data_IF_564593111926
#
_entry.id   IF_564593111926
#
_cell.length_a   1.000
_cell.length_b   1.000
_cell.length_c   1.000
_cell.angle_alpha   90.00
_cell.angle_beta   90.00
_cell.angle_gamma   90.00
#
_symmetry.space_group_name_H-M   'P 1'
#
loop_
_entity.id
_entity.type
_entity.pdbx_description
1 polymer ?
2 polymer ?
3 water ?
#
# COMPACT_ATOMS: atom_id res chain seq x y z
N UNK A 100 11.80 23.93 -8.64
CA UNK A 100 12.24 23.84 -7.25
C UNK A 100 11.20 23.16 -6.34
N UNK A 101 10.07 22.76 -6.90
CA UNK A 101 9.05 22.08 -6.10
C UNK A 101 9.27 20.57 -6.18
N UNK A 102 9.59 19.95 -5.04
CA UNK A 102 9.89 18.51 -5.03
C UNK A 102 8.65 17.75 -5.51
N UNK A 103 8.81 16.93 -6.54
CA UNK A 103 7.69 16.18 -7.10
C UNK A 103 7.12 15.22 -6.05
N UNK A 104 5.81 15.27 -5.87
CA UNK A 104 5.14 14.44 -4.87
C UNK A 104 5.01 15.04 -3.47
N UNK A 105 5.45 16.28 -3.29
CA UNK A 105 5.44 16.91 -1.96
C UNK A 105 4.05 17.04 -1.35
N UNK A 106 3.04 17.31 -2.17
CA UNK A 106 1.66 17.48 -1.68
C UNK A 106 1.10 16.27 -0.93
N UNK A 107 1.56 15.09 -1.31
CA UNK A 107 1.00 13.88 -0.70
C UNK A 107 2.02 13.12 0.13
N UNK A 108 3.18 13.74 0.40
CA UNK A 108 4.19 13.04 1.17
C UNK A 108 3.71 12.63 2.56
N UNK A 109 2.81 13.40 3.16
CA UNK A 109 2.38 13.10 4.53
C UNK A 109 1.58 11.80 4.58
N UNK A 110 1.10 11.35 3.43
CA UNK A 110 0.40 10.08 3.34
C UNK A 110 1.31 8.93 2.90
N UNK A 111 2.41 9.27 2.23
CA UNK A 111 3.30 8.27 1.64
C UNK A 111 4.55 8.05 2.49
N UNK A 112 5.28 9.13 2.77
CA UNK A 112 6.50 9.02 3.55
C UNK A 112 6.33 9.50 4.99
N UNK A 113 5.43 10.45 5.21
CA UNK A 113 5.10 10.88 6.56
C UNK A 113 6.34 11.24 7.36
N UNK A 114 7.28 11.93 6.71
CA UNK A 114 8.49 12.40 7.35
C UNK A 114 9.49 11.35 7.79
N UNK A 115 9.47 10.17 7.16
CA UNK A 115 10.45 9.12 7.48
C UNK A 115 11.80 9.33 6.76
N UNK A 116 12.89 9.08 7.48
CA UNK A 116 14.20 9.00 6.89
C UNK A 116 14.38 7.70 6.10
N UNK A 117 15.49 7.61 5.36
CA UNK A 117 15.70 6.48 4.45
C UNK A 117 16.20 5.23 5.16
N UNK A 118 16.38 5.30 6.47
CA UNK A 118 16.83 4.17 7.24
C UNK A 118 15.70 3.54 8.03
N UNK A 119 14.52 4.14 7.94
CA UNK A 119 13.36 3.65 8.69
C UNK A 119 12.95 2.25 8.30
N UNK A 120 13.00 1.33 9.26
CA UNK A 120 12.60 -0.03 9.08
C UNK A 120 11.51 -0.33 10.09
N UNK A 121 10.40 -0.89 9.63
CA UNK A 121 9.34 -1.29 10.54
C UNK A 121 9.07 -2.77 10.38
N UNK A 122 8.87 -3.46 11.50
CA UNK A 122 8.58 -4.92 11.46
C UNK A 122 7.07 -5.12 11.40
N UNK A 123 6.60 -5.95 10.47
CA UNK A 123 5.18 -6.17 10.32
C UNK A 123 4.59 -7.20 11.26
N UNK A 124 3.39 -6.93 11.75
CA UNK A 124 2.64 -7.90 12.55
C UNK A 124 1.87 -8.89 11.66
N UNK A 125 1.70 -10.11 12.15
CA UNK A 125 1.11 -11.19 11.37
C UNK A 125 2.17 -12.07 10.76
N UNK A 126 1.78 -13.30 10.40
CA UNK A 126 2.67 -14.29 9.79
C UNK A 126 3.32 -13.78 8.50
N UNK A 127 2.60 -12.93 7.77
CA UNK A 127 3.10 -12.43 6.50
C UNK A 127 3.36 -10.93 6.52
N UNK A 128 3.58 -10.38 7.73
CA UNK A 128 3.85 -8.96 7.90
C UNK A 128 5.21 -8.52 7.35
N UNK A 129 6.21 -9.39 7.43
CA UNK A 129 7.53 -9.09 6.90
C UNK A 129 8.16 -7.82 7.45
N UNK A 130 8.86 -7.08 6.60
CA UNK A 130 9.44 -5.80 7.02
C UNK A 130 9.27 -4.75 5.92
N UNK A 131 9.18 -3.50 6.34
CA UNK A 131 9.00 -2.39 5.41
C UNK A 131 10.12 -1.37 5.58
N UNK A 132 10.57 -0.82 4.46
CA UNK A 132 11.85 -0.16 4.38
C UNK A 132 11.79 1.23 3.78
N UNK A 133 12.55 2.15 4.37
CA UNK A 133 12.79 3.45 3.81
C UNK A 133 11.73 4.51 3.99
N UNK A 134 11.88 5.62 3.27
CA UNK A 134 10.96 6.75 3.33
C UNK A 134 9.55 6.32 2.98
N UNK A 135 9.40 5.46 1.99
CA UNK A 135 8.08 5.06 1.54
C UNK A 135 7.70 3.67 2.04
N UNK A 136 8.58 3.07 2.83
CA UNK A 136 8.30 1.79 3.45
C UNK A 136 8.00 0.72 2.40
N UNK A 138 7.63 -2.71 1.13
CA UNK A 138 7.32 -3.94 1.85
C UNK A 138 8.09 -5.14 1.31
N UNK A 139 8.77 -5.91 2.15
CA UNK A 139 9.33 -7.17 1.67
C UNK A 139 8.24 -8.20 1.33
N UNK A 140 7.15 -8.16 2.07
CA UNK A 140 6.04 -9.07 1.81
C UNK A 140 5.46 -8.92 0.40
N UNK A 141 5.47 -7.68 -0.10
CA UNK A 141 5.00 -7.38 -1.46
C UNK A 141 6.07 -7.51 -2.56
N UNK A 142 7.29 -7.86 -2.17
CA UNK A 142 8.39 -8.01 -3.11
C UNK A 142 9.03 -6.70 -3.52
N UNK A 143 8.52 -5.59 -2.99
CA UNK A 143 8.92 -4.25 -3.44
C UNK A 143 10.34 -3.89 -3.06
N UNK A 144 10.73 -4.14 -1.81
CA UNK A 144 12.08 -3.77 -1.40
C UNK A 144 13.15 -4.59 -2.15
N UNK A 145 12.83 -5.85 -2.43
CA UNK A 145 13.72 -6.70 -3.21
C UNK A 145 13.94 -6.15 -4.61
N UNK A 146 12.87 -5.70 -5.26
CA UNK A 146 12.98 -5.10 -6.60
C UNK A 146 13.83 -3.84 -6.57
N UNK A 147 13.66 -3.05 -5.53
CA UNK A 147 14.42 -1.81 -5.39
C UNK A 147 15.91 -2.08 -5.24
N UNK A 148 16.24 -3.07 -4.43
CA UNK A 148 17.61 -3.44 -4.20
C UNK A 148 18.28 -3.99 -5.47
N UNK A 149 17.50 -4.70 -6.28
CA UNK A 149 17.96 -5.20 -7.58
C UNK A 149 18.47 -4.09 -8.49
N UNK A 150 17.90 -2.89 -8.32
CA UNK A 150 18.16 -1.79 -9.22
C UNK A 150 19.08 -0.75 -8.59
N UNK A 151 19.37 -0.91 -7.30
CA UNK A 151 20.07 0.12 -6.54
C UNK A 151 21.57 0.08 -6.76
N UNK A 152 22.19 1.25 -6.74
CA UNK A 152 23.64 1.36 -6.78
C UNK A 152 24.23 0.71 -5.55
N UNK A 153 23.36 0.45 -4.57
CA UNK A 153 23.79 -0.16 -3.32
C UNK A 153 23.59 -1.69 -3.32
N UNK A 154 23.17 -2.23 -4.47
CA UNK A 154 22.88 -3.66 -4.62
C UNK A 154 23.86 -4.61 -3.93
N UNK A 155 25.15 -4.35 -4.07
CA UNK A 155 26.17 -5.30 -3.66
C UNK A 155 26.43 -5.24 -2.17
N UNK A 156 25.98 -4.15 -1.54
CA UNK A 156 26.03 -4.08 -0.09
C UNK A 156 25.17 -5.20 0.52
N UNK A 157 24.10 -5.57 -0.18
CA UNK A 157 23.13 -6.55 0.35
C UNK A 157 23.37 -7.99 -0.14
N UNK A 158 24.48 -8.23 -0.82
CA UNK A 158 24.78 -9.54 -1.40
C UNK A 158 24.65 -10.71 -0.42
N UNK A 159 23.80 -11.66 -0.75
CA UNK A 159 23.60 -12.84 0.08
C UNK A 159 22.68 -12.64 1.28
N UNK A 160 22.16 -11.43 1.44
CA UNK A 160 21.26 -11.14 2.55
C UNK A 160 19.84 -11.09 2.07
N UNK A 161 18.91 -11.32 2.98
CA UNK A 161 17.49 -11.27 2.67
C UNK A 161 16.75 -10.31 3.60
N UNK A 162 15.67 -9.70 3.09
CA UNK A 162 14.88 -8.74 3.88
C UNK A 162 14.29 -9.35 5.16
N UNK A 163 13.83 -8.49 6.07
CA UNK A 163 13.23 -8.94 7.32
C UNK A 163 14.18 -9.83 8.11
N UNK A 164 15.48 -9.54 8.02
CA UNK A 164 16.48 -10.23 8.84
C UNK A 164 17.38 -9.19 9.49
N UNK A 165 17.92 -9.54 10.66
CA UNK A 165 18.76 -8.63 11.43
C UNK A 165 19.93 -8.08 10.61
N UNK A 166 20.54 -8.96 9.82
CA UNK A 166 21.73 -8.62 9.04
C UNK A 166 21.41 -7.63 7.92
N UNK A 167 20.41 -7.97 7.12
CA UNK A 167 19.88 -7.04 6.11
C UNK A 167 19.64 -5.65 6.70
N UNK A 168 18.99 -5.63 7.86
CA UNK A 168 18.61 -4.38 8.49
C UNK A 168 19.80 -3.52 8.92
N UNK A 169 20.89 -4.17 9.35
CA UNK A 169 22.10 -3.46 9.73
C UNK A 169 22.71 -2.78 8.49
N UNK A 170 22.74 -3.50 7.37
CA UNK A 170 23.20 -2.94 6.11
C UNK A 170 22.33 -1.78 5.65
N UNK A 171 21.01 -1.97 5.72
CA UNK A 171 20.10 -0.92 5.30
C UNK A 171 20.29 0.37 6.07
N UNK A 172 20.53 0.28 7.38
CA UNK A 172 20.66 1.49 8.18
C UNK A 172 22.06 2.09 8.12
N UNK A 173 23.03 1.26 7.77
CA UNK A 173 24.38 1.74 7.56
C UNK A 173 24.37 2.63 6.33
N UNK A 174 23.69 2.17 5.27
CA UNK A 174 23.60 2.93 4.04
C UNK A 174 22.82 4.20 4.26
N UNK A 175 21.78 4.13 5.07
CA UNK A 175 21.00 5.34 5.38
C UNK A 175 21.83 6.38 6.10
N UNK A 176 22.77 5.94 6.94
CA UNK A 176 23.49 6.90 7.76
C UNK A 176 24.75 7.43 7.08
N UNK A 177 25.29 6.66 6.14
CA UNK A 177 26.44 7.10 5.35
C UNK A 177 26.02 7.84 4.07
N UNK A 178 24.84 7.51 3.54
CA UNK A 178 24.38 8.19 2.33
C UNK A 178 22.93 8.67 2.42
N UNK A 179 22.59 9.43 3.47
CA UNK A 179 21.19 9.83 3.65
C UNK A 179 20.56 10.54 2.43
N UNK A 180 21.34 11.33 1.71
CA UNK A 180 20.82 12.09 0.59
C UNK A 180 20.73 11.19 -0.65
N UNK A 181 21.77 10.40 -0.87
CA UNK A 181 21.82 9.48 -1.99
C UNK A 181 20.71 8.44 -1.87
N UNK A 182 20.64 7.79 -0.70
CA UNK A 182 19.66 6.74 -0.43
C UNK A 182 18.24 7.27 -0.58
N UNK A 183 17.98 8.41 0.05
CA UNK A 183 16.66 9.01 -0.02
C UNK A 183 16.28 9.30 -1.45
N UNK A 184 17.22 9.83 -2.21
CA UNK A 184 16.95 10.28 -3.56
C UNK A 184 16.65 9.10 -4.49
N UNK A 185 17.42 8.04 -4.33
CA UNK A 185 17.25 6.87 -5.15
C UNK A 185 15.94 6.16 -4.82
N UNK A 186 15.57 6.15 -3.54
CA UNK A 186 14.28 5.60 -3.16
C UNK A 186 13.14 6.37 -3.80
N UNK A 187 13.28 7.69 -3.87
CA UNK A 187 12.25 8.51 -4.46
C UNK A 187 12.15 8.23 -5.96
N UNK A 188 13.32 8.04 -6.58
CA UNK A 188 13.37 7.76 -8.00
C UNK A 188 12.70 6.39 -8.31
N UNK A 189 12.93 5.41 -7.44
CA UNK A 189 12.31 4.09 -7.61
C UNK A 189 10.79 4.17 -7.56
N UNK A 190 10.26 4.95 -6.66
CA UNK A 190 8.82 5.18 -6.61
C UNK A 190 8.34 5.94 -7.85
N UNK A 191 9.16 6.87 -8.35
CA UNK A 191 8.80 7.66 -9.53
C UNK A 191 8.64 6.76 -10.74
N UNK A 192 9.59 5.85 -10.93
CA UNK A 192 9.57 4.94 -12.06
C UNK A 192 8.39 3.99 -11.96
N UNK A 193 8.13 3.47 -10.77
CA UNK A 193 7.13 2.44 -10.59
C UNK A 193 5.69 2.96 -10.54
N UNK A 194 5.53 4.27 -10.50
CA UNK A 194 4.20 4.86 -10.42
C UNK A 194 4.02 6.04 -11.30
N UNK A 195 4.66 7.15 -10.94
CA UNK A 195 4.52 8.39 -11.69
C UNK A 195 4.75 8.19 -13.19
N UNK A 196 5.96 7.78 -13.55
CA UNK A 196 6.30 7.60 -14.96
C UNK A 196 5.27 6.71 -15.67
N UNK A 197 4.90 5.60 -15.05
CA UNK A 197 3.92 4.69 -15.65
C UNK A 197 2.59 5.39 -15.97
N UNK A 198 2.06 6.14 -15.01
CA UNK A 198 0.82 6.88 -15.24
C UNK A 198 0.98 7.97 -16.30
N UNK A 199 2.16 8.59 -16.33
CA UNK A 199 2.44 9.62 -17.34
C UNK A 199 2.44 8.97 -18.71
N UNK A 200 3.07 7.80 -18.80
CA UNK A 200 3.17 7.08 -20.05
C UNK A 200 1.84 6.58 -20.55
N UNK A 201 0.97 6.12 -19.66
CA UNK A 201 -0.33 5.59 -20.08
C UNK A 201 -1.28 6.70 -20.48
N UNK A 202 -1.26 7.81 -19.74
CA UNK A 202 -2.07 8.97 -20.11
C UNK A 202 -1.64 9.53 -21.49
N UNK A 203 -0.34 9.41 -21.80
CA UNK A 203 0.17 9.86 -23.09
C UNK A 203 -0.43 9.05 -24.21
N UNK A 204 -0.60 7.75 -23.99
CA UNK A 204 -1.16 6.87 -24.99
C UNK A 204 -2.67 6.98 -25.13
N UNK A 205 -3.34 7.40 -24.07
CA UNK A 205 -4.79 7.61 -24.11
C UNK A 205 -5.08 9.01 -24.67
N UNK A 206 -4.02 9.75 -24.99
CA UNK A 206 -4.17 11.06 -25.62
C UNK A 206 -3.86 12.28 -24.75
N UNK A 207 -3.71 12.07 -23.45
CA UNK A 207 -3.55 13.15 -22.47
C UNK A 207 -2.09 13.56 -22.28
N UNK A 208 -1.81 14.85 -22.48
CA UNK A 208 -0.44 15.32 -22.37
C UNK A 208 -0.20 16.39 -21.32
N UNK A 209 0.91 16.27 -20.61
CA UNK A 209 1.29 17.23 -19.58
C UNK A 209 2.79 17.48 -19.66
N UNK A 210 3.21 18.15 -20.72
CA UNK A 210 4.64 18.34 -21.00
C UNK A 210 5.09 19.80 -21.10
N UNK A 211 5.25 20.47 -19.96
CA UNK A 211 4.68 20.01 -18.70
C UNK A 211 3.85 21.13 -18.12
N UNK A 212 3.27 20.94 -16.93
CA UNK A 212 2.50 22.01 -16.32
C UNK A 212 3.07 22.47 -14.98
N UNK A 213 2.26 23.16 -14.20
CA UNK A 213 2.70 23.54 -12.88
C UNK A 213 2.85 22.29 -12.05
N UNK A 214 3.74 22.37 -11.06
CA UNK A 214 3.95 21.28 -10.12
C UNK A 214 2.64 20.71 -9.57
N UNK A 215 1.62 21.54 -9.45
CA UNK A 215 0.34 21.08 -8.91
C UNK A 215 -0.29 19.89 -9.67
N UNK A 216 -0.37 19.99 -10.99
CA UNK A 216 -0.95 18.91 -11.79
C UNK A 216 -0.07 17.65 -11.72
N UNK A 217 1.23 17.84 -11.71
CA UNK A 217 2.16 16.74 -11.58
C UNK A 217 2.16 16.14 -10.17
N UNK A 218 1.81 16.93 -9.16
CA UNK A 218 1.65 16.39 -7.83
C UNK A 218 0.35 15.60 -7.73
N UNK A 219 -0.62 15.99 -8.55
CA UNK A 219 -1.88 15.28 -8.66
C UNK A 219 -1.62 13.94 -9.32
N UNK A 220 -0.87 13.96 -10.41
CA UNK A 220 -0.52 12.73 -11.12
C UNK A 220 0.25 11.79 -10.19
N UNK A 221 1.25 12.31 -9.50
CA UNK A 221 2.03 11.51 -8.56
C UNK A 221 1.13 10.88 -7.50
N UNK A 222 0.48 11.73 -6.72
CA UNK A 222 -0.44 11.28 -5.66
C UNK A 222 -1.41 10.21 -6.12
N UNK A 223 -2.05 10.45 -7.25
CA UNK A 223 -3.08 9.57 -7.80
C UNK A 223 -2.45 8.27 -8.28
N UNK A 224 -1.23 8.33 -8.80
CA UNK A 224 -0.60 7.14 -9.30
C UNK A 224 -0.08 6.25 -8.15
N UNK A 225 0.34 6.84 -7.05
CA UNK A 225 0.82 6.03 -5.93
C UNK A 225 -0.34 5.40 -5.16
N UNK A 226 -1.47 6.10 -5.10
CA UNK A 226 -2.59 5.65 -4.31
C UNK A 226 -3.43 4.62 -5.05
N UNK A 227 -3.48 4.73 -6.39
CA UNK A 227 -4.34 3.85 -7.19
C UNK A 227 -3.61 3.05 -8.24
N UNK A 228 -2.31 3.30 -8.40
CA UNK A 228 -1.49 2.45 -9.25
C UNK A 228 -1.09 3.19 -10.50
N UNK A 229 0.07 2.82 -11.06
CA UNK A 229 0.61 3.45 -12.25
C UNK A 229 -0.25 3.27 -13.49
N UNK A 230 -1.23 2.38 -13.41
CA UNK A 230 -2.08 2.12 -14.56
C UNK A 230 -3.52 2.46 -14.26
N UNK A 231 -3.77 3.22 -13.19
CA UNK A 231 -5.15 3.58 -12.85
C UNK A 231 -5.85 4.34 -13.98
N UNK A 232 -7.16 4.18 -14.08
CA UNK A 232 -7.92 4.87 -15.10
C UNK A 232 -8.70 6.05 -14.51
N UNK A 233 -8.49 6.30 -13.22
CA UNK A 233 -9.25 7.30 -12.49
C UNK A 233 -9.10 8.75 -13.04
N UNK A 234 -7.94 9.08 -13.59
CA UNK A 234 -7.73 10.43 -14.09
C UNK A 234 -8.42 10.53 -15.44
N UNK A 235 -8.07 9.59 -16.32
CA UNK A 235 -8.67 9.45 -17.63
C UNK A 235 -10.19 9.40 -17.54
N UNK A 236 -10.73 8.83 -16.47
CA UNK A 236 -12.18 8.76 -16.30
C UNK A 236 -12.75 10.05 -15.73
N UNK A 237 -11.97 10.72 -14.87
CA UNK A 237 -12.44 11.95 -14.26
C UNK A 237 -12.61 13.00 -15.36
N UNK A 238 -11.76 12.87 -16.38
CA UNK A 238 -11.67 13.81 -17.49
C UNK A 238 -12.44 13.35 -18.74
N UNK A 239 -13.26 12.31 -18.59
CA UNK A 239 -13.91 11.72 -19.76
C UNK A 239 -14.89 12.67 -20.47
N UNK A 240 -14.74 12.77 -21.78
CA UNK A 240 -15.56 13.67 -22.58
C UNK A 240 -15.24 15.09 -22.22
N UNK A 241 -14.08 15.58 -22.65
CA UNK A 241 -13.62 16.90 -22.22
C UNK A 241 -12.54 17.46 -23.14
N UNK A 242 -12.83 18.58 -23.80
CA UNK A 242 -11.87 19.21 -24.70
C UNK A 242 -10.64 19.66 -23.93
N UNK A 244 -8.31 21.71 -23.94
CA UNK A 244 -8.08 23.06 -23.46
C UNK A 244 -9.41 23.79 -23.42
N UNK A 245 -9.44 24.86 -22.64
CA UNK A 245 -10.61 25.30 -21.86
C UNK A 245 -10.52 24.48 -20.57
N UNK A 247 -8.04 24.30 -17.60
CA UNK A 247 -6.92 24.86 -16.85
C UNK A 247 -6.45 23.82 -15.85
N UNK A 248 -5.24 24.02 -15.34
CA UNK A 248 -4.75 23.23 -14.21
C UNK A 248 -5.78 23.20 -13.08
N UNK A 249 -6.48 24.30 -12.87
CA UNK A 249 -7.46 24.36 -11.79
C UNK A 249 -8.65 23.45 -12.05
N UNK A 250 -9.10 23.38 -13.30
CA UNK A 250 -10.27 22.56 -13.64
C UNK A 250 -9.94 21.09 -13.46
N UNK A 251 -8.78 20.71 -14.01
CA UNK A 251 -8.23 19.37 -13.93
C UNK A 251 -8.21 18.93 -12.47
N UNK A 252 -7.55 19.71 -11.63
CA UNK A 252 -7.48 19.42 -10.21
C UNK A 252 -8.85 19.21 -9.57
N UNK A 253 -9.77 20.15 -9.80
CA UNK A 253 -11.11 20.03 -9.22
C UNK A 253 -11.81 18.77 -9.70
N UNK A 254 -11.65 18.47 -10.99
CA UNK A 254 -12.32 17.32 -11.58
C UNK A 254 -11.89 16.00 -10.98
N UNK A 255 -10.59 15.71 -10.98
CA UNK A 255 -10.15 14.41 -10.48
C UNK A 255 -10.28 14.30 -8.95
N UNK A 256 -10.11 15.40 -8.24
CA UNK A 256 -10.31 15.38 -6.80
C UNK A 256 -11.79 15.21 -6.40
N UNK A 257 -12.70 15.72 -7.22
CA UNK A 257 -14.10 15.49 -6.96
C UNK A 257 -14.45 14.03 -7.28
N UNK A 258 -13.83 13.52 -8.34
CA UNK A 258 -14.03 12.14 -8.76
C UNK A 258 -13.56 11.18 -7.67
N UNK A 259 -12.33 11.36 -7.19
CA UNK A 259 -11.81 10.57 -6.07
C UNK A 259 -12.78 10.57 -4.90
N UNK A 260 -13.33 11.74 -4.59
CA UNK A 260 -14.16 11.89 -3.39
C UNK A 260 -15.53 11.21 -3.47
N UNK A 261 -16.12 11.15 -4.66
CA UNK A 261 -17.46 10.58 -4.78
C UNK A 261 -17.38 9.08 -5.01
N UNK A 262 -16.20 8.62 -5.43
CA UNK A 262 -16.00 7.20 -5.72
C UNK A 262 -15.28 6.47 -4.59
N UNK A 263 -15.12 7.17 -3.46
CA UNK A 263 -14.44 6.61 -2.31
C UNK A 263 -15.07 5.30 -1.85
N UNK A 264 -16.40 5.24 -1.85
CA UNK A 264 -17.10 4.03 -1.41
C UNK A 264 -17.08 2.91 -2.44
N UNK A 265 -17.24 3.24 -3.71
CA UNK A 265 -17.10 2.22 -4.76
C UNK A 265 -15.68 1.65 -4.78
N UNK A 266 -14.68 2.52 -4.64
CA UNK A 266 -13.28 2.11 -4.74
C UNK A 266 -12.81 1.35 -3.50
N UNK A 267 -13.46 1.60 -2.38
CA UNK A 267 -13.09 0.95 -1.14
C UNK A 267 -14.28 0.27 -0.46
N UNK A 268 -15.00 -0.56 -1.20
CA UNK A 268 -16.12 -1.33 -0.65
C UNK A 268 -15.67 -2.09 0.58
N UNK A 269 -14.69 -2.96 0.39
CA UNK A 269 -14.24 -3.86 1.43
C UNK A 269 -13.82 -3.16 2.73
N UNK A 270 -13.59 -1.85 2.68
CA UNK A 270 -13.05 -1.19 3.87
C UNK A 270 -13.85 0.03 4.36
N UNK A 271 -15.11 -0.17 4.78
CA UNK A 271 -16.00 0.96 5.11
C UNK A 271 -15.54 1.62 6.42
N UNK A 272 -14.74 0.88 7.17
CA UNK A 272 -14.10 1.47 8.35
C UNK A 272 -13.08 2.61 8.10
N UNK A 273 -12.57 2.71 6.88
CA UNK A 273 -11.52 3.69 6.58
C UNK A 273 -12.04 4.76 5.62
N UNK A 274 -13.34 4.74 5.36
CA UNK A 274 -13.97 5.76 4.52
C UNK A 274 -13.77 7.21 5.01
N UNK A 275 -14.08 7.45 6.29
CA UNK A 275 -13.94 8.79 6.85
C UNK A 275 -12.57 9.42 6.58
N UNK A 276 -11.51 8.66 6.84
CA UNK A 276 -10.14 9.12 6.59
C UNK A 276 -9.83 9.24 5.11
N UNK A 277 -10.37 8.31 4.31
CA UNK A 277 -10.07 8.34 2.89
C UNK A 277 -10.71 9.55 2.19
N UNK A 278 -11.86 9.98 2.68
CA UNK A 278 -12.54 11.16 2.16
C UNK A 278 -11.88 12.43 2.64
N UNK A 279 -11.49 12.45 3.91
CA UNK A 279 -10.73 13.57 4.45
C UNK A 279 -9.45 13.80 3.64
N UNK A 280 -8.86 12.72 3.16
CA UNK A 280 -7.60 12.83 2.43
C UNK A 280 -7.81 13.48 1.06
N UNK A 281 -8.85 13.05 0.35
CA UNK A 281 -9.10 13.56 -0.98
C UNK A 281 -9.47 15.06 -0.94
N UNK A 282 -10.22 15.44 0.09
CA UNK A 282 -10.62 16.82 0.29
C UNK A 282 -9.40 17.66 0.65
N UNK A 283 -8.63 17.14 1.59
CA UNK A 283 -7.43 17.82 2.06
C UNK A 283 -6.44 18.05 0.92
N UNK A 284 -6.30 17.07 0.02
CA UNK A 284 -5.35 17.22 -1.08
C UNK A 284 -5.86 18.17 -2.16
N UNK A 285 -7.17 18.23 -2.32
CA UNK A 285 -7.79 19.16 -3.23
C UNK A 285 -7.38 20.58 -2.82
N UNK A 286 -7.62 20.91 -1.54
CA UNK A 286 -7.25 22.23 -1.02
C UNK A 286 -5.77 22.55 -1.16
N UNK A 287 -4.91 21.59 -0.84
CA UNK A 287 -3.48 21.82 -0.92
C UNK A 287 -3.06 22.08 -2.35
N UNK A 288 -3.63 21.30 -3.27
CA UNK A 288 -3.24 21.39 -4.68
C UNK A 288 -3.70 22.70 -5.35
N UNK A 289 -4.85 23.22 -4.93
CA UNK A 289 -5.35 24.51 -5.43
C UNK A 289 -4.49 25.68 -4.93
N UNK A 290 -4.14 25.65 -3.65
CA UNK A 290 -3.17 26.58 -3.11
C UNK A 290 -1.84 26.51 -3.85
N UNK A 291 -1.40 25.30 -4.17
CA UNK A 291 -0.13 25.15 -4.87
C UNK A 291 -0.23 25.65 -6.31
N UNK A 292 -1.37 25.44 -6.94
CA UNK A 292 -1.56 25.87 -8.32
C UNK A 292 -1.47 27.40 -8.44
N UNK A 293 -2.00 28.11 -7.43
CA UNK A 293 -1.91 29.56 -7.37
C UNK A 293 -0.49 30.06 -7.11
N UNK A 294 0.17 29.52 -6.08
CA UNK A 294 1.58 29.81 -5.80
C UNK A 294 2.46 29.50 -7.01
N UNK A 295 1.93 28.68 -7.91
CA UNK A 295 2.63 28.34 -9.15
C UNK A 295 2.69 29.55 -10.08
N UNK A 296 1.52 30.09 -10.40
CA UNK A 296 1.43 31.23 -11.29
C UNK A 296 0.48 30.94 -12.42
N UNK B 8 -4.54 7.62 12.68
CA UNK B 8 -3.82 7.34 11.44
C UNK B 8 -3.73 8.56 10.51
N UNK B 9 -4.81 9.35 10.49
CA UNK B 9 -4.89 10.55 9.66
C UNK B 9 -4.67 10.27 8.18
N UNK B 10 -5.05 9.08 7.73
CA UNK B 10 -5.00 8.74 6.32
C UNK B 10 -3.63 8.27 5.86
N UNK B 11 -2.67 8.25 6.77
CA UNK B 11 -1.34 7.72 6.47
C UNK B 11 -1.50 6.24 6.12
N UNK B 12 -1.04 5.89 4.93
CA UNK B 12 -1.23 4.56 4.38
C UNK B 12 -0.71 3.51 5.35
N UNK B 13 0.57 3.63 5.67
CA UNK B 13 1.24 2.69 6.55
C UNK B 13 0.55 2.51 7.90
N UNK B 14 -0.09 3.56 8.40
CA UNK B 14 -0.74 3.46 9.69
C UNK B 14 -2.02 2.63 9.57
N UNK B 15 -2.69 2.76 8.43
CA UNK B 15 -3.85 1.97 8.11
C UNK B 15 -3.43 0.49 8.02
N UNK B 16 -2.36 0.23 7.29
CA UNK B 16 -1.81 -1.13 7.17
C UNK B 16 -1.54 -1.74 8.55
N UNK B 17 -0.90 -0.98 9.44
CA UNK B 17 -0.60 -1.48 10.78
C UNK B 17 -1.86 -1.90 11.53
N UNK B 18 -2.90 -1.07 11.48
CA UNK B 18 -4.18 -1.37 12.12
C UNK B 18 -4.82 -2.68 11.64
N UNK B 19 -4.94 -2.85 10.33
CA UNK B 19 -5.51 -4.06 9.72
C UNK B 19 -4.65 -5.25 10.05
N UNK B 20 -3.35 -5.14 9.85
CA UNK B 20 -2.42 -6.21 10.21
C UNK B 20 -2.47 -6.65 11.70
N UNK B 21 -2.77 -5.72 12.61
CA UNK B 21 -2.97 -6.10 14.01
C UNK B 21 -4.22 -6.97 14.16
N UNK B 22 -5.26 -6.66 13.40
CA UNK B 22 -6.47 -7.47 13.43
C UNK B 22 -6.22 -8.85 12.84
N UNK B 23 -5.44 -8.89 11.77
CA UNK B 23 -5.04 -10.14 11.13
C UNK B 23 -4.29 -11.01 12.13
N UNK B 24 -3.31 -10.40 12.80
CA UNK B 24 -2.53 -11.10 13.81
C UNK B 24 -3.40 -11.74 14.90
N UNK B 25 -4.42 -11.01 15.35
CA UNK B 25 -5.33 -11.52 16.36
C UNK B 25 -6.13 -12.73 15.86
N UNK B 26 -6.59 -12.65 14.62
CA UNK B 26 -7.32 -13.72 13.98
C UNK B 26 -6.44 -14.97 13.82
N UNK B 27 -5.22 -14.80 13.30
CA UNK B 27 -4.26 -15.91 13.15
C UNK B 27 -4.02 -16.65 14.45
N UNK B 28 -3.91 -15.87 15.52
CA UNK B 28 -3.58 -16.37 16.84
C UNK B 28 -4.75 -17.17 17.40
N UNK B 29 -5.95 -16.65 17.21
CA UNK B 29 -7.14 -17.32 17.70
C UNK B 29 -7.35 -18.65 16.96
N UNK B 30 -7.00 -18.68 15.69
CA UNK B 30 -7.11 -19.89 14.90
C UNK B 30 -6.07 -20.93 15.27
N UNK B 31 -4.83 -20.53 15.49
CA UNK B 31 -3.79 -21.50 15.91
C UNK B 31 -4.09 -22.08 17.28
N UNK B 32 -4.77 -21.31 18.12
CA UNK B 32 -5.03 -21.71 19.48
C UNK B 32 -6.13 -22.76 19.50
N UNK B 33 -7.14 -22.55 18.65
CA UNK B 33 -8.20 -23.54 18.45
C UNK B 33 -7.65 -24.87 17.96
N UNK B 34 -6.96 -24.84 16.83
CA UNK B 34 -6.32 -26.01 16.26
C UNK B 34 -5.41 -26.75 17.24
N UNK B 35 -4.70 -26.02 18.08
CA UNK B 35 -3.70 -26.64 18.93
C UNK B 35 -4.35 -27.47 20.03
N UNK B 36 -5.54 -27.06 20.46
CA UNK B 36 -6.26 -27.68 21.57
C UNK B 36 -6.36 -29.21 21.39
N UNK B 37 -6.01 -29.94 22.44
CA UNK B 37 -5.63 -31.34 22.28
C UNK B 37 -6.70 -32.38 22.58
N UNK B 38 -7.37 -32.83 21.51
CA UNK B 38 -8.24 -33.99 21.51
C UNK B 38 -8.31 -34.48 20.08
N UNK B 39 -7.80 -35.68 19.82
CA UNK B 39 -7.58 -36.11 18.44
C UNK B 39 -8.86 -36.56 17.72
N UNK B 40 -10.01 -36.34 18.34
CA UNK B 40 -11.29 -36.50 17.66
C UNK B 40 -11.47 -35.39 16.62
N UNK B 41 -10.84 -34.24 16.85
CA UNK B 41 -10.92 -33.14 15.89
C UNK B 41 -10.13 -33.47 14.64
N UNK B 42 -8.99 -34.14 14.83
CA UNK B 42 -8.21 -34.66 13.71
C UNK B 42 -7.61 -33.63 12.76
N UNK B 43 -7.18 -32.48 13.26
CA UNK B 43 -6.50 -31.52 12.40
C UNK B 43 -5.13 -32.03 11.99
N UNK B 44 -4.89 -32.18 10.69
CA UNK B 44 -3.55 -32.51 10.18
C UNK B 44 -2.45 -31.58 10.74
N UNK B 45 -1.20 -32.02 10.62
CA UNK B 45 -0.09 -31.32 11.24
C UNK B 45 0.09 -29.90 10.71
N UNK B 46 0.03 -29.75 9.40
CA UNK B 46 0.37 -28.49 8.75
C UNK B 46 -0.90 -27.84 8.24
N UNK B 47 -1.97 -27.99 9.01
CA UNK B 47 -3.27 -27.53 8.60
C UNK B 47 -3.35 -26.02 8.58
N UNK B 48 -2.97 -25.39 9.68
CA UNK B 48 -2.98 -23.94 9.72
C UNK B 48 -2.11 -23.37 8.62
N UNK B 49 -0.88 -23.86 8.53
CA UNK B 49 0.10 -23.24 7.66
C UNK B 49 -0.29 -23.37 6.18
N UNK B 50 -0.88 -24.51 5.80
CA UNK B 50 -1.37 -24.69 4.44
C UNK B 50 -2.61 -23.85 4.12
N UNK B 51 -3.54 -23.74 5.07
CA UNK B 51 -4.71 -22.86 4.92
C UNK B 51 -4.29 -21.38 4.91
N UNK B 52 -3.43 -20.99 5.85
CA UNK B 52 -2.95 -19.61 5.91
C UNK B 52 -2.31 -19.22 4.60
N UNK B 53 -1.44 -20.10 4.07
CA UNK B 53 -0.79 -19.85 2.79
C UNK B 53 -1.83 -19.70 1.66
N UNK B 54 -2.77 -20.64 1.56
CA UNK B 54 -3.80 -20.58 0.52
C UNK B 54 -4.54 -19.25 0.56
N UNK B 55 -4.83 -18.79 1.77
CA UNK B 55 -5.51 -17.51 1.97
C UNK B 55 -4.62 -16.36 1.46
N UNK B 56 -3.32 -16.47 1.72
CA UNK B 56 -2.37 -15.46 1.30
C UNK B 56 -2.38 -15.31 -0.22
N UNK B 57 -2.18 -16.43 -0.93
CA UNK B 57 -2.10 -16.41 -2.40
C UNK B 57 -3.37 -15.87 -3.07
N UNK B 58 -4.50 -16.10 -2.43
CA UNK B 58 -5.80 -15.68 -2.94
C UNK B 58 -5.93 -14.17 -2.82
N UNK B 59 -5.53 -13.63 -1.67
CA UNK B 59 -5.75 -12.22 -1.38
C UNK B 59 -4.71 -11.37 -2.09
N UNK B 61 -3.70 -11.48 -5.10
CA UNK B 61 -4.16 -11.04 -6.40
C UNK B 61 -4.62 -9.58 -6.34
N UNK B 62 -5.03 -9.11 -5.17
CA UNK B 62 -5.57 -7.76 -5.12
C UNK B 62 -4.57 -6.64 -5.36
N UNK B 63 -3.28 -6.95 -5.25
CA UNK B 63 -2.24 -6.01 -5.61
C UNK B 63 -2.39 -5.53 -7.05
N UNK B 64 -2.76 -6.43 -7.96
CA UNK B 64 -2.95 -6.10 -9.37
C UNK B 64 -3.98 -4.98 -9.63
N UNK B 65 -4.80 -4.70 -8.63
CA UNK B 65 -5.78 -3.61 -8.73
C UNK B 65 -5.07 -2.22 -8.69
N UNK B 66 -3.87 -2.18 -8.12
CA UNK B 66 -2.99 -1.04 -8.32
C UNK B 66 -2.74 -0.21 -7.08
N UNK B 67 -1.48 0.15 -6.87
CA UNK B 67 -1.09 1.09 -5.83
C UNK B 67 -1.58 0.78 -4.42
N UNK B 68 -1.53 1.76 -3.55
CA UNK B 68 -1.97 1.60 -2.17
C UNK B 68 -3.36 0.97 -2.02
N UNK B 69 -4.28 1.33 -2.91
CA UNK B 69 -5.63 0.81 -2.86
C UNK B 69 -5.61 -0.74 -2.91
N UNK B 70 -4.78 -1.28 -3.80
CA UNK B 70 -4.59 -2.70 -3.92
C UNK B 70 -4.15 -3.35 -2.62
N UNK B 71 -3.19 -2.73 -1.93
CA UNK B 71 -2.75 -3.21 -0.63
C UNK B 71 -3.86 -3.20 0.42
N UNK B 72 -4.63 -2.10 0.47
CA UNK B 72 -5.73 -2.06 1.43
C UNK B 72 -6.70 -3.21 1.17
N UNK B 73 -7.10 -3.41 -0.08
CA UNK B 73 -8.03 -4.46 -0.46
C UNK B 73 -7.41 -5.82 -0.13
N UNK B 75 -5.01 -6.55 2.10
CA UNK B 75 -4.98 -6.76 3.55
C UNK B 75 -6.38 -6.95 4.11
N UNK B 76 -7.35 -6.26 3.52
CA UNK B 76 -8.70 -6.36 4.00
C UNK B 76 -9.29 -7.73 3.63
N UNK B 77 -8.86 -8.30 2.50
CA UNK B 77 -9.28 -9.65 2.11
C UNK B 77 -8.71 -10.73 3.03
N UNK B 78 -7.40 -10.66 3.31
CA UNK B 78 -6.77 -11.57 4.26
C UNK B 78 -7.50 -11.59 5.58
N UNK B 79 -7.84 -10.40 6.07
CA UNK B 79 -8.61 -10.32 7.31
C UNK B 79 -9.97 -11.02 7.19
N UNK B 80 -10.68 -10.77 6.09
CA UNK B 80 -11.99 -11.38 5.90
C UNK B 80 -11.93 -12.89 5.78
N UNK B 82 -9.53 -14.87 7.01
CA UNK B 82 -9.14 -15.42 8.30
C UNK B 82 -10.29 -15.41 9.29
N UNK B 83 -11.08 -14.35 9.28
CA UNK B 83 -12.29 -14.30 10.10
C UNK B 83 -13.25 -15.43 9.73
N UNK B 84 -13.37 -15.70 8.44
CA UNK B 84 -14.17 -16.82 7.98
C UNK B 84 -13.60 -18.16 8.41
N UNK B 85 -12.30 -18.34 8.22
CA UNK B 85 -11.63 -19.60 8.58
C UNK B 85 -11.83 -19.90 10.04
N UNK B 86 -11.75 -18.87 10.86
CA UNK B 86 -11.86 -18.97 12.30
C UNK B 86 -13.24 -19.42 12.70
N UNK B 87 -14.26 -18.78 12.14
CA UNK B 87 -15.65 -19.12 12.42
C UNK B 87 -15.95 -20.54 11.98
N UNK B 88 -15.42 -20.90 10.81
CA UNK B 88 -15.57 -22.24 10.27
C UNK B 88 -14.98 -23.25 11.21
N UNK B 89 -13.77 -23.01 11.67
CA UNK B 89 -13.14 -23.93 12.60
C UNK B 89 -13.89 -24.04 13.92
N UNK B 90 -14.34 -22.92 14.49
CA UNK B 90 -15.09 -22.93 15.74
C UNK B 90 -16.33 -23.81 15.60
N UNK B 91 -17.05 -23.56 14.52
CA UNK B 91 -18.28 -24.29 14.21
C UNK B 91 -17.99 -25.79 14.11
N UNK B 92 -16.99 -26.16 13.31
CA UNK B 92 -16.56 -27.56 13.21
C UNK B 92 -16.29 -28.20 14.59
N UNK B 93 -15.56 -27.47 15.44
CA UNK B 93 -15.23 -27.98 16.78
C UNK B 93 -16.48 -28.19 17.64
N UNK B 94 -17.42 -27.26 17.54
CA UNK B 94 -18.68 -27.37 18.23
C UNK B 94 -19.54 -28.56 17.74
N UNK B 95 -19.47 -28.86 16.44
CA UNK B 95 -20.25 -29.96 15.86
C UNK B 95 -19.66 -31.32 16.21
N UNK B 96 -18.33 -31.42 16.21
CA UNK B 96 -17.69 -32.67 16.62
C UNK B 96 -17.98 -32.92 18.09
N UNK B 97 -17.92 -31.87 18.89
CA UNK B 97 -18.13 -31.97 20.33
C UNK B 97 -19.53 -32.48 20.72
N UNK B 98 -20.56 -32.00 20.04
CA UNK B 98 -21.93 -32.39 20.36
C UNK B 98 -22.46 -33.57 19.52
N UNK B 99 -21.56 -34.24 18.82
CA UNK B 99 -21.93 -35.36 17.96
C UNK B 99 -21.34 -36.68 18.43
N UNK B 100 -20.14 -36.62 18.99
CA UNK B 100 -19.45 -37.83 19.45
C UNK B 100 -19.68 -38.09 20.93
N UNK B 101 -19.27 -39.27 21.38
CA UNK B 101 -19.40 -39.65 22.78
C UNK B 101 -18.36 -40.69 23.17
#
# INVERSE_FOLDING_TARGET
XASXTGGQQXGRGSSDEVKLLQEALIKLGFDLGKAGADGDFGSKTKTAIEQFQKSYQPSHQTHPSYSIGAVDGIVGKGTLLALDEALXDGWVYENNIYQIWPLGKTSEKYESAGRGPGVISTGNGDYGGASYGCYQXSSNLGVVQKYIQSSKFKEFFSGLNPATKEFNVVWQDIASRYPQEFREEQHQFIKRTHYDIQIGHLRGKGLLFEHNRAAVHDLIWSTSVQFGGRTNLIFNALNGQNXESXTDKDIIILVQDYKLVNTERLFKSSPSWWSDLKKRAVSEKKALLELEILEHHHHHH
XGENCNDTSGVHQKILVCIQNEIAKSETQIRNNISSKSIDYGFPDDFYSKQRLAIHEKCXLYINVGGQRGELLXNQCELSXLQGLDIYIQQYIEDVDNSLLEHHHHHH
#
